data_IF_367298441243
#
_entry.id   IF_367298441243
#
_cell.length_a   1.000
_cell.length_b   1.000
_cell.length_c   1.000
_cell.angle_alpha   90.00
_cell.angle_beta   90.00
_cell.angle_gamma   90.00
#
_symmetry.space_group_name_H-M   'P 1'
#
loop_
_entity.id
_entity.type
_entity.pdbx_description
1 polymer ?
#
# COMPACT_ATOMS: atom_id res chain seq x y z
N UNK A 1 -25.83 3.51 3.43
CA UNK A 1 -25.21 3.82 4.63
C UNK A 1 -24.51 5.12 4.65
N UNK A 2 -23.84 5.70 5.84
CA UNK A 2 -22.68 6.83 5.67
C UNK A 2 -21.53 6.09 5.71
N UNK A 3 -20.80 7.42 4.96
CA UNK A 3 -18.97 6.72 4.97
C UNK A 3 -18.86 6.89 6.73
N UNK A 4 -17.65 6.05 6.62
CA UNK A 4 -17.18 6.02 8.08
C UNK A 4 -15.78 6.15 8.14
N UNK A 5 -14.64 7.05 9.13
CA UNK A 5 -13.86 6.86 9.84
C UNK A 5 -14.15 6.29 11.40
N UNK A 6 -12.77 5.63 11.30
CA UNK A 6 -12.92 4.67 12.84
C UNK A 6 -11.47 4.43 13.11
N UNK A 7 -11.38 5.32 14.78
CA UNK A 7 -9.51 5.31 14.78
C UNK A 7 -10.09 3.82 15.63
N UNK A 8 -9.05 2.93 15.70
CA UNK A 8 -9.51 1.98 17.01
C UNK A 8 -7.50 2.30 17.44
N UNK A 9 -8.35 2.62 19.06
CA UNK A 9 -7.44 2.88 19.87
C UNK A 9 -6.50 2.05 20.83
N UNK A 10 -5.67 2.49 21.61
CA UNK A 10 -4.25 1.38 22.35
C UNK A 10 -5.15 0.33 23.10
N UNK A 11 -6.62 0.81 23.64
CA UNK A 11 -7.22 0.48 24.77
C UNK A 11 -8.10 -0.56 24.31
N UNK A 12 -8.32 -0.72 22.97
CA UNK A 12 -9.10 -1.29 21.95
C UNK A 12 -10.69 -0.80 21.97
N UNK A 13 -10.76 0.80 22.14
CA UNK A 13 -11.68 1.07 22.31
C UNK A 13 -11.65 1.93 20.40
N UNK A 14 -12.85 2.12 20.23
CA UNK A 14 -13.20 2.73 18.93
C UNK A 14 -14.19 4.26 19.03
N UNK A 15 -13.04 5.69 18.43
CA UNK A 15 -14.00 6.71 18.25
C UNK A 15 -14.26 6.91 16.44
N UNK A 16 -15.36 7.29 16.48
CA UNK A 16 -15.93 7.60 14.86
C UNK A 16 -14.93 9.47 14.84
N UNK A 17 -14.26 9.36 13.60
CA UNK A 17 -13.95 11.13 13.80
C UNK A 17 -14.82 11.53 12.16
N UNK A 18 -15.40 12.67 12.16
CA UNK A 18 -16.45 13.55 11.07
C UNK A 18 -15.27 13.55 9.88
N UNK A 19 -14.17 14.00 10.15
CA UNK A 19 -13.71 14.90 8.82
C UNK A 19 -11.89 15.12 9.18
N UNK A 20 -10.74 15.00 8.02
CA UNK A 20 -9.82 15.36 8.38
C UNK A 20 -9.74 15.67 6.86
N UNK A 21 -8.63 16.47 6.91
CA UNK A 21 -8.33 17.08 5.33
C UNK A 21 -7.15 16.36 4.68
N UNK A 22 -6.83 15.38 4.88
CA UNK A 22 -6.19 14.22 4.38
C UNK A 22 -7.18 13.11 3.61
N UNK A 23 -8.26 12.93 4.07
CA UNK A 23 -8.69 12.04 3.52
C UNK A 23 -10.33 12.46 2.68
N UNK A 24 -10.40 12.36 1.48
CA UNK A 24 -11.57 12.76 0.96
C UNK A 24 -11.99 11.32 0.44
N UNK A 25 -13.51 11.63 1.04
CA UNK A 25 -14.57 10.38 0.27
C UNK A 25 -15.89 11.48 -0.48
N UNK A 26 -15.46 10.42 -1.82
CA UNK A 26 -16.47 11.09 -2.64
C UNK A 26 -17.63 9.36 -3.27
N UNK A 27 -18.66 9.09 -2.83
CA UNK A 27 -19.67 7.73 -2.92
C UNK A 27 -20.36 7.81 -1.55
N UNK A 28 -20.38 6.56 -1.24
CA UNK A 28 -21.39 6.13 -0.04
C UNK A 28 -20.66 4.63 0.55
N UNK A 29 -20.88 4.06 1.93
CA UNK A 29 -20.75 3.47 2.44
C UNK A 29 -19.11 2.40 2.80
N UNK A 30 -17.92 3.83 2.04
CA UNK A 30 -16.95 3.64 2.35
C UNK A 30 -16.83 3.85 3.73
N UNK A 31 -15.65 2.65 4.52
CA UNK A 31 -15.36 2.00 5.64
C UNK A 31 -13.71 2.14 6.00
N UNK A 32 -13.23 3.49 6.29
CA UNK A 32 -11.36 3.69 6.83
C UNK A 32 -11.51 3.49 8.19
N UNK A 33 -10.66 2.36 8.69
CA UNK A 33 -10.34 1.99 10.06
C UNK A 33 -8.76 1.88 10.17
N UNK A 34 -8.54 3.20 11.24
CA UNK A 34 -7.24 2.98 11.51
C UNK A 34 -6.71 2.64 13.02
N UNK A 35 -5.70 2.50 13.41
CA UNK A 35 -5.06 2.16 14.44
C UNK A 35 -4.22 3.41 14.79
N UNK A 36 -4.73 3.86 16.06
CA UNK A 36 -4.02 4.95 16.15
C UNK A 36 -3.73 5.65 17.18
N UNK A 37 -2.40 6.41 17.87
CA UNK A 37 -2.31 6.77 19.48
C UNK A 37 -3.67 6.88 20.56
N UNK A 38 -4.00 8.36 19.27
CA UNK A 38 -5.31 9.23 20.35
C UNK A 38 -6.05 9.66 18.62
N UNK A 39 -7.11 10.02 19.30
CA UNK A 39 -7.62 10.94 18.13
C UNK A 39 -7.07 12.06 17.85
N UNK A 40 -6.61 13.15 18.75
CA UNK A 40 -5.66 14.36 18.18
C UNK A 40 -4.65 14.13 17.55
N UNK A 41 -4.00 12.74 18.09
CA UNK A 41 -2.80 12.82 16.71
C UNK A 41 -3.21 12.68 15.49
N UNK A 42 -3.94 12.35 15.42
CA UNK A 42 -4.63 11.03 13.71
C UNK A 42 -5.19 12.73 13.02
N UNK A 43 -5.56 13.50 14.18
CA UNK A 43 -6.11 14.74 13.32
C UNK A 43 -5.10 15.91 12.60
N UNK A 44 -4.06 15.25 13.36
CA UNK A 44 -2.52 16.42 12.98
C UNK A 44 -1.41 15.57 12.14
N UNK A 45 -1.96 14.10 11.62
CA UNK A 45 -1.29 13.32 11.07
C UNK A 45 -0.60 14.05 9.50
N UNK A 46 0.79 14.01 9.62
CA UNK A 46 1.21 14.81 8.26
C UNK A 46 1.66 13.08 7.78
N UNK A 47 1.63 13.10 6.22
CA UNK A 47 2.55 12.14 5.33
C UNK A 47 1.75 10.89 4.95
N UNK A 48 0.44 11.24 5.35
CA UNK A 48 -0.85 10.22 4.84
C UNK A 48 -2.00 11.11 4.20
N UNK A 49 -2.16 10.30 2.51
CA UNK A 49 -3.12 10.97 2.13
C UNK A 49 -4.43 9.86 1.75
N UNK A 50 -5.50 9.47 1.66
CA UNK A 50 -6.39 9.00 1.02
C UNK A 50 -7.64 9.26 0.07
N UNK A 51 -7.93 9.19 -0.94
CA UNK A 51 -8.70 9.50 -1.97
C UNK A 51 -10.00 8.24 -2.16
N UNK A 52 -11.26 8.33 -2.07
CA UNK A 52 -12.18 7.70 -2.76
C UNK A 52 -13.06 8.33 -3.08
N UNK A 53 -12.94 7.32 -4.64
CA UNK A 53 -14.24 7.95 -4.93
C UNK A 53 -14.74 6.61 -5.85
N UNK A 54 -16.11 6.38 -5.10
CA UNK A 54 -16.72 4.93 -5.20
C UNK A 54 -17.49 4.66 -4.23
N UNK A 55 -18.34 3.68 -4.02
CA UNK A 55 -19.03 3.19 -2.76
C UNK A 55 -18.25 1.58 -2.30
N UNK A 56 -19.00 1.37 -1.10
CA UNK A 56 -18.47 0.25 -0.41
C UNK A 56 -17.11 0.06 -0.44
N UNK A 57 -16.16 0.78 -0.18
CA UNK A 57 -14.52 0.42 0.01
C UNK A 57 -14.12 0.41 1.31
N UNK A 58 -13.49 -0.43 1.49
CA UNK A 58 -12.78 -0.78 2.84
C UNK A 58 -11.32 -0.57 2.93
N UNK A 59 -10.78 0.28 3.89
CA UNK A 59 -9.10 0.53 4.13
C UNK A 59 -9.14 0.86 5.69
N UNK A 60 -8.45 -0.53 5.72
CA UNK A 60 -7.52 -0.90 7.26
C UNK A 60 -6.55 -0.60 6.99
N UNK A 61 -5.91 0.58 8.32
CA UNK A 61 -4.46 0.70 8.09
C UNK A 61 -4.10 -0.16 9.70
N UNK A 62 -3.23 -1.03 10.29
CA UNK A 62 -3.11 -1.32 11.21
C UNK A 62 -2.19 0.30 12.08
N UNK A 63 -1.21 0.00 13.20
CA UNK A 63 -0.20 0.97 13.42
C UNK A 63 0.63 1.08 12.84
N UNK A 64 0.49 2.20 11.83
CA UNK A 64 1.90 2.27 10.96
C UNK A 64 2.93 2.84 11.71
N UNK A 65 4.20 2.88 11.28
CA UNK A 65 5.45 3.55 11.77
C UNK A 65 5.06 4.45 10.85
N UNK A 66 5.12 5.54 10.83
CA UNK A 66 5.43 7.29 9.97
C UNK A 66 6.54 7.65 10.40
N UNK A 67 8.22 7.66 9.59
CA UNK A 67 9.50 8.28 10.13
C UNK A 67 8.60 9.56 10.26
N UNK A 68 9.09 10.19 11.58
CA UNK A 68 8.44 11.73 12.22
C UNK A 68 9.29 12.57 11.09
N UNK A 69 8.83 13.58 10.75
CA UNK A 69 8.86 14.47 9.81
C UNK A 69 9.37 13.89 8.05
N UNK A 70 8.46 13.89 7.10
CA UNK A 70 8.75 13.90 5.44
C UNK A 70 10.32 13.88 5.40
N UNK A 71 11.08 12.88 5.26
CA UNK A 71 12.62 13.00 4.79
C UNK A 71 12.49 13.43 3.28
N UNK A 72 12.55 14.53 3.09
CA UNK A 72 12.81 14.99 1.51
C UNK A 72 11.33 15.28 1.06
N UNK A 73 10.17 15.99 1.46
CA UNK A 73 9.36 16.29 1.59
C UNK A 73 7.92 15.65 0.31
N UNK A 74 8.85 14.28 0.57
CA UNK A 74 7.86 13.09 0.05
C UNK A 74 6.36 12.73 1.01
N UNK A 75 5.04 12.33 0.49
CA UNK A 75 4.22 11.75 1.15
C UNK A 75 4.44 10.86 1.44
N UNK A 76 4.34 10.00 2.61
CA UNK A 76 4.29 8.88 3.26
C UNK A 76 3.38 7.94 2.66
N UNK A 77 2.29 8.05 2.61
CA UNK A 77 1.47 7.29 1.48
C UNK A 77 0.23 7.90 0.79
N UNK A 78 0.05 7.61 -0.28
CA UNK A 78 -1.06 8.16 -1.31
C UNK A 78 -1.71 6.55 -1.55
N UNK A 79 -2.99 7.24 -0.95
CA UNK A 79 -4.17 5.73 -1.72
C UNK A 79 -5.13 6.70 -2.13
N UNK A 80 -5.27 6.13 -3.46
CA UNK A 80 -6.21 6.70 -4.48
C UNK A 80 -7.22 5.52 -4.66
N UNK A 81 -8.26 4.80 -4.35
CA UNK A 81 -9.51 4.56 -4.56
C UNK A 81 -10.35 4.91 -5.80
N UNK A 82 -10.35 4.60 -7.12
CA UNK A 82 -11.45 5.28 -8.15
C UNK A 82 -10.52 6.65 -8.48
N UNK A 83 -10.75 7.72 -8.85
CA UNK A 83 -10.01 8.68 -9.36
C UNK A 83 -11.46 9.59 -9.85
N UNK A 84 -11.20 11.15 -9.30
CA UNK A 84 -12.14 11.98 -9.74
C UNK A 84 -12.65 11.75 -11.52
N UNK A 85 -13.82 12.49 -11.57
CA UNK A 85 -13.88 12.81 -12.52
C UNK A 85 -13.03 13.35 -13.99
N UNK A 86 -12.99 13.12 -14.80
CA UNK A 86 -11.83 13.59 -15.92
C UNK A 86 -12.93 13.82 -16.92
N UNK A 87 -13.59 15.53 -17.25
CA UNK A 87 -14.49 15.53 -18.47
C UNK A 87 -13.31 15.87 -19.46
N UNK A 88 -11.91 16.00 -19.43
CA UNK A 88 -11.08 16.76 -20.80
C UNK A 88 -10.85 15.34 -21.46
N UNK A 89 -10.95 14.41 -21.08
CA UNK A 89 -10.25 12.80 -21.83
C UNK A 89 -11.55 12.28 -22.32
N UNK A 90 -12.47 11.79 -21.66
CA UNK A 90 -13.27 10.99 -21.90
C UNK A 90 -14.97 11.67 -20.87
N UNK A 91 -15.70 12.64 -21.42
CA UNK A 91 -16.55 13.44 -20.77
C UNK A 91 -18.07 12.69 -20.19
N UNK A 92 -18.26 12.89 -19.49
CA UNK A 92 -18.93 11.96 -18.52
C UNK A 92 -18.68 10.13 -18.00
N UNK A 93 -17.40 9.97 -18.14
CA UNK A 93 -16.92 8.73 -18.35
C UNK A 93 -16.56 8.59 -16.43
N UNK A 94 -17.15 7.68 -15.87
CA UNK A 94 -17.34 7.57 -14.59
C UNK A 94 -16.09 6.84 -13.94
N UNK A 95 -15.17 7.31 -13.18
CA UNK A 95 -13.76 6.92 -12.67
C UNK A 95 -13.68 6.23 -11.15
N UNK A 96 -14.81 6.03 -10.64
CA UNK A 96 -15.30 5.37 -9.51
C UNK A 96 -14.71 3.93 -9.33
N UNK A 97 -14.42 3.45 -8.25
CA UNK A 97 -14.27 2.22 -8.03
C UNK A 97 -14.81 1.73 -6.56
N UNK A 98 -15.79 0.91 -6.55
CA UNK A 98 -16.41 0.27 -5.96
C UNK A 98 -16.17 -1.66 -5.27
N UNK A 99 -16.30 -1.77 -4.09
CA UNK A 99 -15.82 -2.52 -3.55
C UNK A 99 -14.43 -3.14 -3.05
N UNK A 100 -13.87 -2.29 -3.30
CA UNK A 100 -12.11 -2.24 -3.24
C UNK A 100 -12.08 -2.12 -1.91
N UNK A 101 -11.08 -3.05 -1.85
CA UNK A 101 -10.03 -3.40 -0.17
C UNK A 101 -8.74 -3.32 0.14
N UNK A 102 -8.30 -2.48 0.84
CA UNK A 102 -7.19 -2.11 1.11
C UNK A 102 -6.71 -2.74 2.55
N UNK A 103 -5.69 -2.90 2.69
CA UNK A 103 -4.93 -3.30 3.85
C UNK A 103 -3.69 -3.68 4.36
N UNK A 104 -2.95 -2.80 5.09
CA UNK A 104 -1.63 -2.50 5.56
C UNK A 104 -1.48 -3.17 6.73
N UNK A 105 -0.74 -4.23 7.73
CA UNK A 105 -0.79 -4.91 8.74
C UNK A 105 0.13 -3.79 9.59
N UNK A 106 0.44 -4.35 11.17
CA UNK A 106 0.88 -3.23 12.08
C UNK A 106 2.28 -3.34 11.98
N UNK A 107 3.12 -2.56 12.41
CA UNK A 107 4.44 -2.40 12.42
C UNK A 107 5.30 -2.00 10.94
N UNK A 108 4.27 -1.89 9.87
CA UNK A 108 4.91 -1.79 8.70
C UNK A 108 5.50 0.04 8.61
N UNK A 109 6.60 0.11 8.02
CA UNK A 109 6.92 1.82 7.94
C UNK A 109 7.11 1.65 6.52
N UNK A 110 6.11 2.88 6.27
CA UNK A 110 6.39 3.57 5.24
C UNK A 110 6.70 5.31 4.57
N UNK A 111 7.89 4.72 3.45
CA UNK A 111 8.59 6.32 3.51
C UNK A 111 8.08 7.19 2.61
N UNK A 112 7.61 6.41 1.65
CA UNK A 112 6.84 6.56 0.15
C UNK A 112 6.24 5.67 -0.57
N UNK A 113 5.14 5.41 -0.86
CA UNK A 113 4.02 5.00 -1.55
C UNK A 113 2.73 4.99 -1.94
N UNK A 114 2.61 4.91 -3.46
CA UNK A 114 1.26 5.14 -4.12
C UNK A 114 0.49 4.43 -4.58
N UNK A 115 -0.65 4.08 -3.72
CA UNK A 115 -1.41 3.48 -4.11
C UNK A 115 -2.26 3.36 -5.16
N UNK A 116 -2.68 2.73 -5.95
CA UNK A 116 -3.96 2.81 -7.24
C UNK A 116 -4.94 1.64 -7.15
N UNK A 117 -6.09 2.06 -7.05
CA UNK A 117 -7.29 1.00 -7.13
C UNK A 117 -8.36 1.66 -7.91
N UNK A 118 -8.04 1.40 -9.34
CA UNK A 118 -8.94 2.38 -10.44
C UNK A 118 -10.48 1.11 -11.08
N UNK A 119 -10.65 0.27 -10.74
CA UNK A 119 -11.31 -1.01 -10.84
C UNK A 119 -12.14 -1.60 -9.79
N UNK A 120 -13.50 -1.84 -10.07
CA UNK A 120 -13.81 -2.35 -9.01
C UNK A 120 -13.83 -4.21 -8.60
N UNK A 121 -13.81 -4.40 -7.53
CA UNK A 121 -13.73 -5.33 -7.17
C UNK A 121 -11.93 -5.97 -6.99
N UNK A 122 -11.47 -4.93 -6.88
CA UNK A 122 -9.64 -5.24 -6.79
C UNK A 122 -9.64 -4.70 -4.66
N UNK A 123 -8.17 -5.39 -4.68
CA UNK A 123 -7.51 -5.39 -3.39
C UNK A 123 -6.10 -5.23 -3.28
N UNK A 124 -5.51 -4.43 -2.67
CA UNK A 124 -3.87 -4.54 -1.94
C UNK A 124 -3.78 -4.89 -0.61
N UNK A 125 -3.07 -5.96 -0.50
CA UNK A 125 -3.01 -6.42 1.07
C UNK A 125 -1.54 -6.45 0.95
N UNK A 126 -1.12 -5.85 1.89
CA UNK A 126 0.27 -5.81 2.59
C UNK A 126 0.43 -6.45 4.35
N UNK A 127 1.15 -7.02 4.37
CA UNK A 127 1.53 -7.44 6.10
C UNK A 127 2.14 -6.96 6.65
N UNK A 128 2.41 -7.60 7.82
CA UNK A 128 2.81 -6.48 8.86
C UNK A 128 4.53 -6.55 8.90
N UNK A 129 4.96 -5.99 9.80
CA UNK A 129 6.35 -5.70 10.19
C UNK A 129 7.35 -5.36 8.42
N UNK A 130 6.92 -4.51 7.97
CA UNK A 130 6.90 -4.39 5.87
C UNK A 130 7.67 -3.24 6.67
N UNK A 131 9.13 -2.85 5.60
CA UNK A 131 9.52 -1.70 5.20
C UNK A 131 9.59 -1.57 3.51
N UNK A 132 8.71 -0.20 3.81
CA UNK A 132 8.56 0.42 1.88
C UNK A 132 9.70 1.80 2.00
N UNK A 133 10.41 1.47 1.50
CA UNK A 133 11.38 2.38 1.09
C UNK A 133 10.20 3.93 0.01
N UNK A 134 11.35 4.62 -0.71
CA UNK A 134 10.37 5.57 -1.53
C UNK A 134 10.26 5.41 -2.39
N UNK A 135 9.63 6.24 -3.56
CA UNK A 135 9.09 6.24 -4.73
C UNK A 135 8.61 4.70 -5.22
N UNK A 136 8.11 4.38 -4.25
CA UNK A 136 7.29 2.91 -4.41
C UNK A 136 5.98 3.07 -5.13
N UNK A 137 4.99 2.81 -6.50
CA UNK A 137 4.28 2.50 -7.24
C UNK A 137 3.65 0.86 -6.37
N UNK A 138 2.67 0.60 -6.16
CA UNK A 138 1.43 -0.32 -6.17
C UNK A 138 0.09 -0.30 -6.82
N UNK A 139 0.01 -0.66 -7.82
CA UNK A 139 -0.80 -0.26 -8.64
C UNK A 139 -2.30 -1.98 -8.95
N UNK A 140 -2.92 -2.27 -9.06
CA UNK A 140 -4.33 -2.63 -9.46
C UNK A 140 -4.74 -2.80 -10.80
N UNK A 141 -4.26 -1.70 -11.23
CA UNK A 141 -4.84 -1.47 -12.92
C UNK A 141 -3.62 -0.97 -13.83
N UNK A 142 -3.76 -1.15 -15.41
CA UNK A 142 -2.74 -0.63 -15.97
C UNK A 142 -3.32 1.24 -16.58
N UNK A 143 -4.56 1.56 -15.87
CA UNK A 143 -5.52 2.77 -16.28
C UNK A 143 -6.17 2.36 -17.28
N UNK A 144 -5.18 2.15 -18.22
CA UNK A 144 -5.96 2.29 -19.94
C UNK A 144 -6.12 0.74 -20.60
N UNK A 145 -7.07 0.50 -21.47
CA UNK A 145 -7.40 -1.04 -21.53
C UNK A 145 -6.53 -1.08 -23.04
N UNK A 146 -6.34 -2.28 -22.81
CA UNK A 146 -5.97 -2.99 -23.72
C UNK A 146 -6.30 -4.05 -24.16
N UNK A 147 -6.88 -3.87 -25.54
CA UNK A 147 -7.81 -5.19 -26.57
C UNK A 147 -6.75 -5.80 -27.59
N UNK A 148 -7.60 -6.82 -27.91
CA UNK A 148 -7.23 -7.74 -29.07
C UNK A 148 -7.47 -6.95 -29.98
N UNK A 149 -7.29 -6.84 -31.57
CA UNK A 149 -8.44 -6.65 -33.01
C UNK A 149 -9.38 -6.94 -32.94
N UNK A 150 -10.14 -8.11 -32.11
CA UNK A 150 -11.54 -7.89 -32.44
C UNK A 150 -12.13 -7.11 -31.24
N UNK A 151 -11.49 -6.46 -30.40
CA UNK A 151 -12.06 -5.45 -29.59
C UNK A 151 -12.23 -6.59 -27.75
N UNK A 152 -11.49 -7.54 -27.71
CA UNK A 152 -11.44 -8.26 -26.70
C UNK A 152 -10.53 -7.69 -25.44
N UNK A 153 -11.05 -7.33 -24.07
CA UNK A 153 -10.27 -6.65 -23.23
C UNK A 153 -9.86 -7.87 -22.89
N UNK A 154 -8.14 -7.55 -22.83
CA UNK A 154 -6.83 -8.02 -22.71
C UNK A 154 -6.21 -7.94 -20.87
N UNK A 155 -6.52 -6.64 -20.42
CA UNK A 155 -5.91 -6.55 -19.21
C UNK A 155 -6.42 -6.06 -18.26
N UNK A 156 -7.36 -6.62 -17.74
CA UNK A 156 -8.11 -6.15 -16.27
C UNK A 156 -7.33 -6.26 -15.60
N UNK A 157 -7.99 -5.29 -14.51
CA UNK A 157 -7.32 -4.94 -13.07
C UNK A 157 -7.27 -5.91 -12.05
N UNK A 158 -6.20 -6.21 -11.39
CA UNK A 158 -6.54 -7.53 -10.55
C UNK A 158 -5.54 -6.84 -9.17
N UNK A 159 -5.77 -7.93 -8.01
CA UNK A 159 -5.26 -8.31 -7.03
C UNK A 159 -4.24 -7.74 -6.45
N UNK A 160 -3.23 -7.17 -5.85
CA UNK A 160 -1.78 -7.24 -5.34
C UNK A 160 -1.90 -7.82 -3.46
N UNK A 161 -1.42 -8.77 -3.31
CA UNK A 161 -0.88 -9.63 -2.06
C UNK A 161 1.02 -9.30 -1.73
N UNK A 162 0.98 -8.58 -0.83
CA UNK A 162 2.35 -8.57 -0.14
C UNK A 162 2.65 -9.15 1.42
N UNK A 163 3.49 -10.32 1.46
CA UNK A 163 3.50 -10.80 2.66
C UNK A 163 4.34 -10.06 3.78
N UNK A 164 4.13 -10.69 5.27
CA UNK A 164 4.65 -10.27 5.87
C UNK A 164 6.20 -9.81 6.27
N UNK A 165 6.69 -8.96 6.67
CA UNK A 165 7.88 -8.98 6.48
C UNK A 165 8.82 -8.62 5.44
N UNK A 166 8.37 -8.04 4.15
CA UNK A 166 8.70 -7.55 3.21
C UNK A 166 9.37 -6.34 3.12
N UNK A 167 10.05 -6.34 2.60
CA UNK A 167 11.78 -5.14 2.50
C UNK A 167 12.02 -4.51 0.83
N UNK A 168 10.94 -3.92 0.71
CA UNK A 168 10.33 -3.25 -0.92
C UNK A 168 11.87 -2.00 -0.66
N UNK A 169 12.79 -1.90 -1.51
CA UNK A 169 13.85 -1.38 -2.12
C UNK A 169 13.15 -0.23 -2.88
N UNK A 170 14.40 1.12 -2.82
CA UNK A 170 13.51 2.19 -3.37
C UNK A 170 13.06 2.35 -4.76
N UNK A 171 11.91 3.02 -5.41
CA UNK A 171 11.80 2.99 -6.67
C UNK A 171 11.47 1.72 -7.30
N UNK A 172 11.04 0.99 -6.12
CA UNK A 172 10.15 0.02 -6.92
C UNK A 172 8.61 -0.02 -7.66
N UNK A 173 8.44 -1.05 -8.52
CA UNK A 173 7.18 -0.95 -9.43
C UNK A 173 5.89 -2.04 -9.18
N UNK A 174 5.22 -1.95 -8.74
CA UNK A 174 4.35 -3.21 -8.40
C UNK A 174 2.79 -3.14 -9.09
N UNK A 175 2.85 -4.49 -10.52
CA UNK A 175 1.54 -4.34 -10.80
C UNK A 175 0.72 -5.43 -10.74
N UNK A 176 -0.24 -5.09 -11.04
CA UNK A 176 -1.29 -6.05 -10.89
C UNK A 176 -0.59 -7.84 -10.96
N UNK A 177 -1.63 -8.47 -10.26
CA UNK A 177 -1.65 -9.88 -10.16
C UNK A 177 -0.50 -10.54 -9.34
N UNK A 178 0.40 -9.48 -8.87
CA UNK A 178 1.66 -9.78 -7.95
C UNK A 178 1.24 -10.38 -6.91
N UNK A 179 1.95 -11.26 -6.27
CA UNK A 179 2.40 -12.11 -4.85
C UNK A 179 3.75 -12.03 -4.25
N UNK A 180 3.73 -11.70 -3.13
CA UNK A 180 5.53 -11.49 -2.89
C UNK A 180 5.04 -12.09 -1.21
N UNK A 181 5.85 -13.33 -1.49
CA UNK A 181 5.97 -13.98 -0.26
C UNK A 181 6.29 -13.56 1.10
N UNK A 182 6.38 -13.53 2.36
CA UNK A 182 6.79 -13.37 3.49
C UNK A 182 8.58 -12.98 3.60
N UNK A 183 8.64 -12.10 4.49
CA UNK A 183 10.68 -12.25 4.21
C UNK A 183 11.13 -12.20 3.07
N UNK A 184 10.75 -11.48 2.47
CA UNK A 184 11.48 -11.50 0.79
C UNK A 184 11.99 -9.91 0.98
N UNK A 185 12.96 -10.11 -0.19
CA UNK A 185 13.48 -8.65 0.19
C UNK A 185 13.00 -8.06 -1.49
N UNK A 186 12.69 -6.64 -2.00
CA UNK A 186 12.81 -6.30 -3.49
C UNK A 186 13.63 -5.26 -4.00
N UNK A 187 14.43 -5.88 -4.52
CA UNK A 187 15.74 -4.80 -4.96
C UNK A 187 14.92 -3.47 -5.24
N UNK A 188 16.25 -2.23 -4.97
CA UNK A 188 16.14 -1.03 -5.81
C UNK A 188 16.00 -1.06 -7.35
N UNK A 189 14.68 -0.35 -8.04
CA UNK A 189 14.17 -0.27 -9.11
C UNK A 189 13.41 -0.94 -9.69
N UNK A 190 13.74 -2.07 -9.02
CA UNK A 190 12.90 -3.73 -9.50
C UNK A 190 11.45 -3.33 -10.21
N UNK A 191 10.86 -3.85 -11.40
CA UNK A 191 9.51 -4.09 -12.22
C UNK A 191 9.33 -5.29 -11.86
N UNK A 192 8.29 -5.37 -10.55
CA UNK A 192 7.25 -6.69 -10.22
C UNK A 192 6.14 -6.94 -10.50
N UNK A 193 5.83 -7.93 -11.85
CA UNK A 193 4.73 -7.69 -12.67
C UNK A 193 4.04 -9.62 -12.47
N UNK A 194 4.60 -10.45 -11.51
CA UNK A 194 3.95 -11.79 -11.72
C UNK A 194 4.19 -12.29 -9.77
N UNK A 195 4.08 -13.40 -9.57
CA UNK A 195 3.73 -14.07 -8.35
C UNK A 195 4.83 -14.42 -8.53
N UNK A 196 5.55 -14.26 -6.91
CA UNK A 196 6.72 -14.83 -6.00
C UNK A 196 6.09 -15.87 -4.63
N UNK A 197 5.86 -17.13 -4.78
CA UNK A 197 5.34 -17.67 -3.76
C UNK A 197 6.78 -18.32 -3.11
N UNK A 198 7.99 -18.10 -3.59
CA UNK A 198 9.35 -18.64 -2.53
C UNK A 198 9.23 -17.64 -1.42
N UNK A 199 9.48 -17.83 -0.30
CA UNK A 199 10.26 -17.24 0.69
C UNK A 199 11.45 -16.60 1.15
N UNK A 200 12.32 -15.93 1.44
CA UNK A 200 13.35 -15.94 1.90
C UNK A 200 13.85 -15.28 0.97
N UNK A 201 13.70 -14.54 0.00
CA UNK A 201 14.15 -14.23 -1.64
C UNK A 201 14.92 -12.78 -1.75
N UNK A 202 16.02 -12.66 -2.81
CA UNK A 202 15.87 -11.40 -3.01
C UNK A 202 15.12 -11.66 -4.46
N UNK A 203 14.21 -10.94 -4.93
CA UNK A 203 13.81 -10.20 -6.05
C UNK A 203 14.09 -8.84 -6.78
N UNK A 204 14.59 -9.39 -7.79
CA UNK A 204 15.45 -8.10 -8.74
C UNK A 204 15.02 -7.93 -10.03
N UNK A 205 15.43 -6.77 -10.49
CA UNK A 205 15.39 -6.55 -12.42
C UNK A 205 14.12 -6.19 -12.92
N UNK A 206 14.20 -5.91 -14.26
CA UNK A 206 12.85 -5.38 -14.85
C UNK A 206 13.36 -6.50 -16.32
N UNK A 207 11.88 -7.20 -16.17
CA UNK A 207 11.17 -8.15 -15.13
C UNK A 207 12.20 -8.57 -14.22
N UNK A 208 11.34 -8.24 -12.65
CA UNK A 208 11.94 -8.69 -11.80
C UNK A 208 11.97 -10.12 -11.60
N UNK A 209 13.22 -11.01 -11.04
CA UNK A 209 13.37 -12.46 -10.98
C UNK A 209 13.90 -12.64 -9.83
N UNK A 210 13.77 -13.80 -8.96
CA UNK A 210 14.67 -14.37 -8.30
C UNK A 210 16.12 -14.11 -8.35
N UNK A 211 16.93 -13.64 -7.46
CA UNK A 211 18.06 -13.73 -7.75
C UNK A 211 19.11 -13.95 -6.88
N UNK A 212 18.56 -13.95 -5.49
CA UNK A 212 18.90 -15.11 -4.58
C UNK A 212 18.43 -15.70 -3.26
N UNK A 213 18.58 -16.37 -2.82
CA UNK A 213 17.53 -17.48 -1.98
C UNK A 213 18.49 -17.70 -0.76
N UNK A 214 17.47 -17.97 0.40
CA UNK A 214 18.65 -18.22 1.97
C UNK A 214 18.80 -16.77 2.26
N UNK A 215 17.95 -16.07 1.95
CA UNK A 215 18.48 -14.48 3.00
C UNK A 215 17.75 -14.36 3.78
N UNK A 216 17.98 -13.29 4.74
CA UNK A 216 16.86 -12.66 5.60
C UNK A 216 17.31 -11.23 5.80
N UNK A 217 16.37 -10.53 6.27
CA UNK A 217 16.40 -8.58 5.99
C UNK A 217 16.26 -8.46 7.84
N UNK A 218 16.70 -6.80 8.45
CA UNK A 218 16.62 -6.81 9.60
C UNK A 218 16.52 -5.06 10.00
N UNK A 219 15.63 -4.17 10.04
CA UNK A 219 15.28 -3.11 10.22
C UNK A 219 16.53 -2.32 10.64
N UNK A 220 17.59 -2.91 11.44
CA UNK A 220 19.15 -2.18 11.47
C UNK A 220 19.79 -1.88 10.87
N UNK A 221 20.48 -0.80 10.62
CA UNK A 221 21.73 -0.49 10.09
C UNK A 221 22.65 -2.47 10.30
N UNK A 222 23.78 -1.99 9.21
CA UNK A 222 24.85 -3.23 9.81
C UNK A 222 25.25 -3.15 10.95
N UNK A 223 25.61 -1.68 11.44
CA UNK A 223 26.54 -1.98 12.44
C UNK A 223 25.83 -2.20 14.19
N UNK A 224 24.59 -1.44 13.95
CA UNK A 224 23.59 -2.37 15.00
C UNK A 224 23.22 -3.44 15.23
N UNK A 225 22.90 -4.02 13.68
CA UNK A 225 22.84 -5.16 13.57
C UNK A 225 24.01 -5.94 14.43
N UNK A 226 25.26 -5.86 13.91
CA UNK A 226 26.31 -7.09 14.29
C UNK A 226 26.20 -6.39 15.79
N UNK A 227 26.13 -5.27 16.94
CA UNK A 227 26.08 -5.43 18.11
C UNK A 227 25.21 -5.98 18.91
N UNK A 228 24.33 -6.05 18.48
CA UNK A 228 22.79 -6.84 18.73
C UNK A 228 22.87 -8.36 18.46
N UNK A 229 24.05 -8.73 17.67
CA UNK A 229 24.47 -9.92 17.19
C UNK A 229 24.81 -10.91 18.48
N UNK A 230 26.33 -9.34 18.78
CA UNK A 230 27.30 -10.00 20.32
C UNK A 230 26.67 -9.77 21.36
N UNK A 231 25.41 -9.19 21.76
CA UNK A 231 24.67 -9.10 22.93
C UNK A 231 23.69 -10.51 23.30
N UNK A 232 23.64 -11.36 22.07
CA UNK A 232 22.93 -12.51 22.09
C UNK A 232 23.59 -14.01 22.90
N UNK A 233 25.20 -13.42 22.28
CA UNK A 233 26.21 -14.57 22.88
C UNK A 233 26.74 -14.54 24.22
N UNK A 234 26.58 -13.64 24.99
CA UNK A 234 26.34 -13.27 26.06
C UNK A 234 25.61 -13.88 27.17
#
# INVERSE_FOLDING_TARGET
MENQIILELPDNTEAQVDKVDFITINGSDNTIKVKFESVEAFKTLTGLNISIFGNNNIVKLDKLIYPKGGTRGLPGLDLNIGLPADDTLIPGSPRDANNCYVEIGENTIICGASLLLVNHDTSIKIGKNCMISWGIDIWCTDAHTVTDLDGNVLNFSKSIEIGDHVWIGRDVKIGKNTKISNDSIIGWGSIVTKKFDETNVVIAGNPAKIVKRDVNWDFRDIYNYQLYQQSLKK
#
